data_IF_775694285184
#
_entry.id   IF_775694285184
#
_cell.length_a   1.000
_cell.length_b   1.000
_cell.length_c   1.000
_cell.angle_alpha   90.00
_cell.angle_beta   90.00
_cell.angle_gamma   90.00
#
_symmetry.space_group_name_H-M   'P 1'
#
loop_
_entity.id
_entity.type
_entity.pdbx_description
1 polymer ?
#
# COMPACT_ATOMS: atom_id res chain seq x y z
N UNK A 1 18.34 -40.08 -26.49
CA UNK A 1 17.15 -39.45 -25.46
C UNK A 1 17.28 -37.62 -25.01
N UNK A 2 16.24 -37.31 -26.05
CA UNK A 2 15.98 -35.29 -25.29
C UNK A 2 14.99 -35.04 -24.09
N UNK A 3 15.65 -34.88 -22.92
CA UNK A 3 14.38 -34.27 -22.01
C UNK A 3 13.98 -32.74 -22.60
N UNK A 4 13.04 -32.70 -22.71
CA UNK A 4 12.26 -31.57 -22.87
C UNK A 4 11.96 -30.53 -21.49
N UNK A 5 12.91 -30.53 -20.85
CA UNK A 5 12.54 -29.77 -19.54
C UNK A 5 11.51 -27.98 -19.73
N UNK A 6 10.85 -27.95 -20.72
CA UNK A 6 10.18 -27.09 -21.35
C UNK A 6 8.94 -26.50 -21.04
N UNK A 7 7.96 -27.37 -20.32
CA UNK A 7 6.37 -27.36 -20.05
C UNK A 7 6.10 -26.62 -18.56
N UNK A 8 7.00 -27.41 -17.58
CA UNK A 8 6.42 -27.47 -15.67
C UNK A 8 7.01 -26.03 -15.73
N UNK A 9 7.99 -25.32 -16.23
CA UNK A 9 8.74 -23.87 -15.26
C UNK A 9 7.40 -22.35 -15.64
N UNK A 10 7.41 -22.84 -16.64
CA UNK A 10 6.33 -21.83 -17.58
C UNK A 10 5.40 -21.58 -16.81
N UNK A 11 4.18 -22.30 -16.12
CA UNK A 11 3.08 -22.95 -15.68
C UNK A 11 3.07 -22.00 -14.27
N UNK A 12 4.00 -22.60 -13.86
CA UNK A 12 4.51 -22.31 -12.18
C UNK A 12 4.82 -20.62 -12.32
N UNK A 13 5.56 -20.58 -13.13
CA UNK A 13 6.09 -18.73 -13.17
C UNK A 13 4.71 -18.04 -13.66
N UNK A 14 3.62 -18.14 -14.34
CA UNK A 14 2.45 -17.60 -14.75
C UNK A 14 1.77 -17.76 -13.64
N UNK A 15 1.61 -18.88 -12.89
CA UNK A 15 0.27 -19.01 -11.93
C UNK A 15 0.44 -18.19 -11.00
N UNK A 16 2.16 -17.97 -10.13
CA UNK A 16 2.62 -16.96 -9.48
C UNK A 16 2.44 -15.73 -9.74
N UNK A 17 3.07 -15.25 -10.70
CA UNK A 17 2.55 -13.69 -11.36
C UNK A 17 1.21 -13.75 -11.09
N UNK A 18 0.02 -13.95 -11.40
CA UNK A 18 -1.03 -13.68 -11.07
C UNK A 18 -1.57 -14.14 -9.98
N UNK A 19 -1.08 -15.02 -9.19
CA UNK A 19 -1.49 -15.07 -8.02
C UNK A 19 -1.07 -13.60 -7.14
N UNK A 20 -0.23 -13.13 -7.20
CA UNK A 20 0.77 -11.79 -6.90
C UNK A 20 -0.02 -10.93 -7.31
N UNK A 21 -0.40 -10.71 -8.65
CA UNK A 21 -0.98 -9.38 -8.74
C UNK A 21 -2.41 -9.49 -8.34
N UNK A 22 -3.38 -10.49 -8.50
CA UNK A 22 -4.18 -10.53 -7.32
C UNK A 22 -4.21 -10.42 -6.21
N UNK A 23 -3.30 -10.79 -5.73
CA UNK A 23 -2.89 -10.70 -4.13
C UNK A 23 -2.91 -9.20 -4.31
N UNK A 24 -2.30 -8.03 -4.85
CA UNK A 24 -1.96 -6.73 -4.54
C UNK A 24 -2.75 -6.15 -4.64
N UNK A 25 -4.12 -6.44 -5.33
CA UNK A 25 -5.22 -5.63 -6.12
C UNK A 25 -6.17 -5.77 -4.66
N UNK A 26 -5.94 -7.16 -3.89
CA UNK A 26 -6.76 -7.07 -2.69
C UNK A 26 -6.52 -5.93 -1.45
N UNK A 27 -4.80 -5.87 -1.36
CA UNK A 27 -4.39 -5.15 -0.19
C UNK A 27 -4.13 -3.81 -0.63
N UNK A 28 -5.12 -3.34 -1.30
CA UNK A 28 -4.79 -1.92 -1.60
C UNK A 28 -5.53 -1.26 -0.92
N UNK A 29 -4.96 0.19 -0.10
CA UNK A 29 -5.08 1.49 1.10
C UNK A 29 -6.89 1.41 0.22
N UNK A 30 -7.87 1.22 1.11
CA UNK A 30 -9.21 1.87 1.42
C UNK A 30 -9.47 3.04 2.19
N UNK A 31 -10.33 3.84 1.37
CA UNK A 31 -10.95 5.02 1.14
C UNK A 31 -11.13 5.07 3.12
N UNK A 32 -10.46 6.10 3.80
CA UNK A 32 -10.83 6.13 5.31
C UNK A 32 -12.07 7.23 5.47
N UNK A 33 -13.29 6.51 5.47
CA UNK A 33 -14.60 6.68 6.17
C UNK A 33 -14.83 7.15 7.76
N UNK A 34 -14.08 8.12 8.29
CA UNK A 34 -14.22 8.56 9.45
C UNK A 34 -15.08 9.61 9.24
N UNK A 35 -15.89 9.73 10.13
CA UNK A 35 -16.90 10.59 10.35
C UNK A 35 -16.18 11.67 11.39
N UNK A 36 -15.21 12.95 11.05
CA UNK A 36 -14.67 13.78 12.21
C UNK A 36 -15.22 14.94 11.96
N UNK A 37 -16.59 15.05 11.75
CA UNK A 37 -17.59 16.03 12.09
C UNK A 37 -18.31 16.31 13.83
N UNK A 38 -18.06 15.16 14.68
CA UNK A 38 -18.42 14.94 15.92
C UNK A 38 -16.76 14.80 16.91
N UNK A 39 -15.84 15.17 15.83
CA UNK A 39 -14.21 14.96 16.55
C UNK A 39 -13.80 16.44 16.44
N UNK A 40 -14.45 17.31 17.53
CA UNK A 40 -13.90 19.04 17.76
C UNK A 40 -12.95 19.16 18.48
N UNK A 41 -12.50 20.17 18.34
CA UNK A 41 -10.45 20.57 18.86
C UNK A 41 -9.15 20.11 18.34
N UNK A 42 -8.13 20.55 18.33
CA UNK A 42 -6.65 20.52 18.04
C UNK A 42 -6.88 19.42 17.81
N UNK A 43 -7.28 18.08 18.22
CA UNK A 43 -7.03 16.69 18.34
C UNK A 43 -7.85 16.35 16.89
N UNK A 44 -9.01 16.92 16.81
CA UNK A 44 -9.66 16.81 15.80
C UNK A 44 -9.18 17.26 14.61
N UNK A 45 -8.93 18.65 14.36
CA UNK A 45 -7.90 18.64 13.44
C UNK A 45 -6.93 18.22 12.50
N UNK A 46 -6.36 17.92 13.83
CA UNK A 46 -4.90 16.87 13.71
C UNK A 46 -5.38 15.41 12.69
N UNK A 47 -6.61 14.88 13.34
CA UNK A 47 -6.87 13.78 12.89
C UNK A 47 -7.54 13.46 11.69
N UNK A 48 -8.30 14.95 11.11
CA UNK A 48 -9.03 14.93 9.72
C UNK A 48 -7.86 16.09 9.02
N UNK A 49 -6.74 16.47 9.56
CA UNK A 49 -5.63 16.51 8.27
C UNK A 49 -5.11 15.36 8.04
N UNK A 50 -4.95 14.32 8.97
CA UNK A 50 -3.82 12.95 8.77
C UNK A 50 -5.16 12.16 7.72
N UNK A 51 -6.77 12.02 7.95
CA UNK A 51 -7.48 11.48 6.73
C UNK A 51 -7.43 12.05 5.67
N UNK A 52 -7.43 13.20 5.49
CA UNK A 52 -7.13 13.80 4.19
C UNK A 52 -6.36 13.86 3.54
N UNK A 53 -5.31 14.05 4.11
CA UNK A 53 -3.98 13.29 3.31
C UNK A 53 -3.54 11.72 2.77
N UNK A 54 -3.95 11.01 4.08
CA UNK A 54 -4.07 9.43 3.48
C UNK A 54 -4.65 9.10 2.91
N UNK A 55 -5.95 9.53 2.36
CA UNK A 55 -6.93 9.85 1.03
C UNK A 55 -6.81 10.02 -0.12
N UNK A 56 -5.90 11.23 -0.14
CA UNK A 56 -4.93 11.42 -0.99
C UNK A 56 -3.89 10.60 -1.45
N UNK A 57 -3.37 9.99 -0.58
CA UNK A 57 -2.08 8.88 -0.42
C UNK A 57 -2.78 7.89 -1.02
N UNK A 58 -3.69 7.45 -0.75
CA UNK A 58 -4.64 6.62 -1.65
C UNK A 58 -4.88 6.23 -2.83
N UNK A 59 -4.74 7.71 -3.54
CA UNK A 59 -4.95 7.03 -4.91
C UNK A 59 -3.95 6.72 -5.90
N UNK A 60 -2.52 6.90 -5.05
CA UNK A 60 -1.44 5.72 -5.69
C UNK A 60 -1.09 4.51 -4.77
N UNK A 61 -1.88 3.73 -4.15
CA UNK A 61 -2.29 2.49 -3.53
C UNK A 61 -3.81 1.85 -3.71
N UNK A 62 -4.29 2.18 -4.85
CA UNK A 62 -5.21 1.96 -5.67
C UNK A 62 -4.79 -0.06 -6.23
N UNK A 63 -5.92 -0.72 -6.52
CA UNK A 63 -5.73 -1.91 -7.21
C UNK A 63 -4.50 -2.09 -8.18
N UNK A 64 -4.92 -1.20 -9.43
CA UNK A 64 -4.00 -0.66 -10.35
C UNK A 64 -2.37 -0.45 -10.04
N UNK A 65 -2.28 0.45 -9.22
CA UNK A 65 -1.30 0.73 -9.13
C UNK A 65 -0.25 -0.56 -8.38
N UNK A 66 -1.11 -1.20 -7.14
CA UNK A 66 0.15 -2.03 -6.99
C UNK A 66 -0.09 -2.99 -7.79
N UNK A 67 -1.10 -3.65 -8.63
CA UNK A 67 -0.77 -4.63 -9.31
C UNK A 67 0.56 -4.11 -10.53
N UNK A 68 0.50 -2.61 -11.01
CA UNK A 68 1.54 -2.61 -12.13
C UNK A 68 2.52 -2.51 -11.20
N UNK A 69 2.81 -2.18 -9.73
CA UNK A 69 4.51 -2.18 -9.32
C UNK A 69 4.75 -3.63 -8.97
N UNK A 70 3.68 -4.69 -9.14
CA UNK A 70 4.58 -5.89 -8.72
C UNK A 70 4.86 -6.65 -9.88
N UNK A 71 4.17 -5.99 -11.57
CA UNK A 71 4.65 -6.21 -12.75
C UNK A 71 5.80 -5.54 -12.74
N UNK A 72 6.03 -4.64 -12.66
CA UNK A 72 7.33 -3.83 -13.05
C UNK A 72 8.42 -4.49 -11.70
N UNK A 73 8.20 -4.82 -10.97
CA UNK A 73 8.87 -5.98 -10.10
C UNK A 73 9.65 -7.14 -10.89
N UNK A 74 8.54 -7.50 -11.28
CA UNK A 74 8.70 -9.03 -12.15
C UNK A 74 9.14 -8.78 -13.65
N UNK A 75 9.41 -7.65 -14.12
CA UNK A 75 10.29 -7.62 -14.99
C UNK A 75 8.98 -7.46 -16.50
N UNK A 76 7.59 -7.09 -16.21
CA UNK A 76 7.26 -6.95 -16.97
C UNK A 76 5.87 -5.49 -16.58
N UNK A 77 6.58 -4.52 -16.83
CA UNK A 77 6.04 -3.06 -16.77
C UNK A 77 4.97 -2.33 -17.93
N UNK A 78 4.13 -1.67 -17.41
CA UNK A 78 3.18 -1.47 -18.68
C UNK A 78 3.94 -0.53 -19.65
N UNK A 79 3.71 -0.72 -21.28
CA UNK A 79 4.49 0.38 -21.74
C UNK A 79 2.71 0.56 -22.62
N UNK A 80 2.28 2.01 -22.55
CA UNK A 80 1.31 2.68 -23.07
C UNK A 80 2.08 3.44 -24.71
N UNK A 81 1.71 4.00 -25.43
CA UNK A 81 2.35 4.32 -26.57
C UNK A 81 3.75 4.46 -26.69
N UNK A 82 4.87 3.65 -26.26
CA UNK A 82 6.24 4.01 -26.42
C UNK A 82 6.67 4.42 -24.81
N UNK A 83 5.76 4.76 -23.88
CA UNK A 83 5.94 5.00 -22.38
C UNK A 83 5.78 3.92 -21.53
N UNK A 84 6.75 3.89 -20.85
CA UNK A 84 6.72 2.96 -19.66
C UNK A 84 6.76 3.58 -18.33
N UNK A 85 5.40 2.99 -17.83
CA UNK A 85 4.92 3.74 -16.60
C UNK A 85 6.38 2.63 -15.22
N UNK A 86 6.43 3.67 -14.25
CA UNK A 86 6.81 3.71 -13.02
C UNK A 86 6.40 3.24 -11.92
N UNK A 87 5.45 2.48 -11.35
CA UNK A 87 4.33 2.08 -10.30
C UNK A 87 5.16 1.53 -9.00
N UNK A 88 5.95 1.07 -9.21
CA UNK A 88 7.11 0.79 -8.06
C UNK A 88 7.15 1.97 -7.49
N UNK A 89 8.16 2.92 -8.16
CA UNK A 89 8.39 4.44 -7.90
C UNK A 89 7.02 4.79 -6.95
N UNK A 90 6.05 5.61 -7.82
CA UNK A 90 5.01 6.13 -7.18
C UNK A 90 4.41 5.39 -6.15
N UNK A 91 4.26 4.11 -6.04
CA UNK A 91 3.56 3.19 -4.48
C UNK A 91 4.40 3.19 -3.68
N UNK A 92 5.76 3.47 -3.76
CA UNK A 92 7.06 3.29 -3.22
C UNK A 92 7.15 4.75 -2.27
N UNK A 93 6.58 5.53 -2.62
CA UNK A 93 6.97 7.01 -2.36
C UNK A 93 5.00 7.13 -1.86
N UNK A 94 3.80 6.96 -2.35
CA UNK A 94 2.89 6.71 -1.40
C UNK A 94 3.07 6.11 0.23
N UNK A 95 3.98 4.83 0.10
CA UNK A 95 3.98 4.52 1.58
C UNK A 95 5.22 4.96 2.47
N UNK A 96 5.97 5.73 1.61
CA UNK A 96 6.65 6.97 2.39
C UNK A 96 5.92 7.55 3.15
N UNK A 97 5.23 8.33 2.14
CA UNK A 97 3.52 9.35 2.53
C UNK A 97 2.70 8.92 3.70
N UNK A 98 2.36 7.40 3.60
CA UNK A 98 1.50 7.11 4.44
C UNK A 98 2.33 6.44 5.74
N UNK A 99 3.42 6.46 5.86
CA UNK A 99 4.58 5.85 6.93
C UNK A 99 4.51 7.42 7.62
N UNK A 100 4.74 9.01 7.01
CA UNK A 100 4.60 9.86 7.77
C UNK A 100 3.60 10.31 8.54
N UNK A 101 2.46 9.70 8.14
CA UNK A 101 1.23 10.14 8.92
C UNK A 101 0.93 9.09 9.69
N UNK A 102 1.38 7.54 10.11
CA UNK A 102 1.74 6.90 11.03
C UNK A 102 2.33 7.79 12.14
N UNK A 103 3.33 8.43 11.44
CA UNK A 103 4.22 8.83 12.56
C UNK A 103 3.36 10.05 13.15
N UNK A 104 2.72 10.66 12.43
CA UNK A 104 2.08 11.84 12.88
C UNK A 104 1.31 11.65 14.33
N UNK A 105 0.02 10.02 13.84
CA UNK A 105 -0.60 9.67 14.52
C UNK A 105 0.25 9.32 16.01
N UNK A 106 1.03 8.70 15.51
CA UNK A 106 1.69 8.08 17.11
C UNK A 106 2.48 9.17 17.84
N UNK A 107 2.69 10.64 17.22
CA UNK A 107 3.01 11.63 18.17
C UNK A 107 2.05 12.41 18.67
N UNK A 108 0.98 12.13 17.94
CA UNK A 108 -0.41 13.25 18.60
C UNK A 108 -1.01 11.96 20.04
N UNK A 109 -0.64 10.78 19.79
CA UNK A 109 -0.92 9.60 20.51
C UNK A 109 0.08 10.37 21.75
N UNK A 110 0.81 9.93 21.86
CA UNK A 110 2.04 9.86 22.82
C UNK A 110 2.34 11.31 23.51
N UNK A 111 2.02 12.21 22.33
CA UNK A 111 1.92 13.42 23.47
C UNK A 111 0.71 14.18 23.84
N UNK A 112 -0.47 13.18 23.68
CA UNK A 112 -1.95 13.27 24.44
C UNK A 112 -2.36 14.66 23.59
N UNK A 113 -1.96 14.73 22.47
CA UNK A 113 -3.19 15.47 21.42
C UNK A 113 -4.24 15.47 21.01
N UNK A 114 -4.53 13.95 21.45
CA UNK A 114 -5.85 13.78 21.15
C UNK A 114 -6.67 12.85 22.37
N UNK A 115 -7.78 13.78 22.69
CA UNK A 115 -8.21 13.16 24.11
C UNK A 115 -9.50 12.53 23.52
N UNK A 116 -10.00 11.86 24.81
CA UNK A 116 -11.45 10.86 24.41
C UNK A 116 -11.44 10.14 23.36
N UNK A 117 -12.80 10.60 22.86
CA UNK A 117 -13.15 10.05 21.35
C UNK A 117 -12.22 10.11 20.43
N UNK A 118 -11.32 11.01 20.49
CA UNK A 118 -10.55 11.76 19.20
C UNK A 118 -9.10 10.71 19.54
N UNK A 119 -8.66 10.31 21.06
CA UNK A 119 -7.62 9.12 21.02
C UNK A 119 -8.17 8.01 20.54
N UNK A 120 -9.31 7.57 20.42
CA UNK A 120 -9.84 6.37 20.33
C UNK A 120 -10.03 6.05 18.54
N UNK A 121 -10.30 6.84 18.11
CA UNK A 121 -10.50 7.10 16.74
C UNK A 121 -9.01 7.22 16.09
N UNK A 122 -7.96 8.00 16.62
CA UNK A 122 -6.75 8.23 16.20
C UNK A 122 -5.90 6.92 16.60
N UNK A 123 -5.99 6.40 17.57
CA UNK A 123 -5.61 4.77 17.34
C UNK A 123 -5.84 3.96 16.60
N UNK A 124 -7.36 3.58 16.20
CA UNK A 124 -7.79 3.15 15.65
C UNK A 124 -7.12 3.31 14.13
N UNK A 125 -7.48 4.24 13.84
CA UNK A 125 -6.70 5.00 12.46
C UNK A 125 -5.25 3.96 12.59
N UNK A 126 -4.68 4.99 13.44
CA UNK A 126 -2.76 4.06 13.68
C UNK A 126 -3.07 3.14 12.62
N UNK A 127 -3.71 1.78 13.85
CA UNK A 127 -3.51 0.54 13.52
C UNK A 127 -3.93 0.15 11.86
N UNK A 128 -5.05 0.52 11.96
CA UNK A 128 -5.71 0.24 10.26
C UNK A 128 -4.56 0.56 9.37
N UNK A 129 -3.88 1.46 9.35
CA UNK A 129 -3.12 2.42 7.99
C UNK A 129 -1.43 1.52 8.37
N UNK A 130 -1.27 0.96 9.71
CA UNK A 130 -0.10 0.07 9.71
C UNK A 130 0.11 -0.89 9.06
N UNK A 131 -1.59 -1.67 9.59
CA UNK A 131 -1.35 -3.08 9.37
C UNK A 131 -1.79 -3.19 7.21
N UNK A 132 -2.52 -2.18 7.16
CA UNK A 132 -2.62 -2.01 5.29
C UNK A 132 -0.84 -1.65 4.96
N UNK A 133 -0.20 -0.78 5.26
CA UNK A 133 0.95 -0.66 5.06
C UNK A 133 1.98 -2.26 4.88
N UNK A 134 1.89 -2.37 6.29
CA UNK A 134 2.24 -3.71 5.99
C UNK A 134 2.18 -4.74 4.94
N UNK A 135 0.75 -5.07 4.78
CA UNK A 135 0.39 -5.93 4.08
C UNK A 135 0.89 -5.56 2.52
N UNK A 136 0.75 -4.31 2.32
CA UNK A 136 1.33 -3.88 0.61
C UNK A 136 2.72 -4.08 0.75
N UNK A 137 3.57 -3.97 1.53
CA UNK A 137 5.06 -4.41 1.89
C UNK A 137 5.36 -5.98 1.83
N UNK A 138 4.31 -6.45 2.60
CA UNK A 138 4.71 -7.88 1.82
C UNK A 138 4.69 -8.34 0.70
N UNK A 139 3.37 -7.56 0.11
CA UNK A 139 2.91 -8.25 -1.49
C UNK A 139 4.11 -7.79 -1.98
N UNK A 140 5.20 -6.33 -2.18
CA UNK A 140 6.31 -5.98 -2.93
C UNK A 140 7.27 -7.00 -2.74
N UNK A 141 7.36 -7.08 -1.53
CA UNK A 141 8.62 -8.30 -0.60
C UNK A 141 8.51 -9.41 -1.39
N UNK A 142 7.57 -10.07 -1.28
CA UNK A 142 7.17 -11.55 -2.68
C UNK A 142 7.54 -11.19 -4.08
N UNK A 143 6.69 -10.34 -4.22
CA UNK A 143 6.98 -10.01 -5.65
C UNK A 143 9.27 -9.86 -6.04
N UNK A 144 9.71 -9.33 -5.27
CA UNK A 144 10.86 -9.25 -5.23
C UNK A 144 11.73 -10.95 -4.82
N UNK A 145 11.21 -11.11 -4.23
CA UNK A 145 11.58 -12.58 -3.56
C UNK A 145 11.66 -13.76 -4.80
N UNK A 146 10.16 -13.85 -6.00
CA UNK A 146 10.16 -14.12 -6.90
C UNK A 146 10.83 -13.62 -8.47
N UNK A 147 11.07 -12.55 -8.05
CA UNK A 147 12.23 -11.68 -8.98
C UNK A 147 13.37 -12.14 -9.45
N UNK A 148 14.06 -13.22 -7.93
CA UNK A 148 14.90 -13.51 -8.05
C UNK A 148 16.07 -12.54 -7.56
N UNK A 149 15.33 -11.57 -6.80
CA UNK A 149 16.02 -10.28 -5.87
C UNK A 149 16.55 -10.61 -4.34
N UNK A 150 17.09 -11.50 -4.34
CA UNK A 150 18.22 -11.78 -3.23
C UNK A 150 19.52 -12.21 -3.65
#
# INVERSE_FOLDING_TARGET
MLFTSKGKNVKAGTEVFEQLTKTASTKSLSKIALNTSKLSGTGGDILDGVIKKTNNIGTHLSPNDLKGAVKDILGSPFTINGKTFDHIGEVTDALKGLGKQITKLNKGIKNGSFSDDVLDAATSLRTQLQNQKDQIQNVLNNARQEAGGF
#
